data_IF_543009315825
#
_entry.id   IF_543009315825
#
_cell.length_a   1.000
_cell.length_b   1.000
_cell.length_c   1.000
_cell.angle_alpha   90.00
_cell.angle_beta   90.00
_cell.angle_gamma   90.00
#
_symmetry.space_group_name_H-M   'P 1'
#
loop_
_entity.id
_entity.type
_entity.pdbx_description
1 polymer ?
#
# COMPACT_ATOMS: atom_id res chain seq x y z
N UNK A 1 -14.31 17.74 25.45
CA UNK A 1 -14.54 16.39 24.70
C UNK A 1 -13.88 17.08 23.08
N UNK A 2 -12.66 16.69 22.94
CA UNK A 2 -12.09 17.17 21.76
C UNK A 2 -11.55 15.91 21.39
N UNK A 3 -11.70 15.03 20.77
CA UNK A 3 -11.34 13.31 20.70
C UNK A 3 -10.77 13.84 19.42
N UNK A 4 -9.52 13.38 18.99
CA UNK A 4 -9.40 12.32 17.96
C UNK A 4 -8.77 12.72 16.77
N UNK A 5 -7.48 13.12 16.63
CA UNK A 5 -6.52 12.92 16.08
C UNK A 5 -4.48 13.00 16.00
N UNK A 6 -4.04 12.50 16.76
CA UNK A 6 -2.42 12.71 16.72
C UNK A 6 -2.45 12.68 15.69
N UNK A 7 -1.51 13.59 15.18
CA UNK A 7 -0.94 13.45 13.47
C UNK A 7 0.19 12.54 13.84
N UNK A 8 -0.11 11.76 12.81
CA UNK A 8 1.08 10.70 12.30
C UNK A 8 0.78 9.15 12.26
N UNK A 9 1.39 8.13 11.38
CA UNK A 9 1.47 7.06 11.24
C UNK A 9 0.51 6.20 12.61
N UNK A 10 -0.48 6.06 11.91
CA UNK A 10 -0.88 4.53 13.17
C UNK A 10 -1.18 3.52 12.42
N UNK A 11 -1.03 2.08 12.94
CA UNK A 11 -1.11 0.83 12.62
C UNK A 11 -2.61 0.41 12.35
N UNK A 12 -3.01 0.56 11.00
CA UNK A 12 -4.33 -0.16 10.43
C UNK A 12 -4.14 -1.65 10.74
N UNK A 13 -5.91 -2.33 10.46
CA UNK A 13 -5.63 -3.54 10.40
C UNK A 13 -5.43 -3.73 8.96
N UNK A 14 -4.68 -4.88 8.85
CA UNK A 14 -4.41 -5.09 7.10
C UNK A 14 -6.21 -5.88 6.18
N UNK A 15 -6.53 -6.29 6.96
CA UNK A 15 -7.76 -7.20 6.31
C UNK A 15 -9.03 -5.74 6.50
N UNK A 16 -8.77 -4.09 6.83
CA UNK A 16 -9.34 -3.12 6.58
C UNK A 16 -9.49 -3.05 5.31
N UNK A 17 -10.91 -2.83 4.33
CA UNK A 17 -11.60 -2.98 2.65
C UNK A 17 -10.21 -1.55 2.44
N UNK A 18 -10.36 -0.63 3.18
CA UNK A 18 -9.39 0.92 2.53
C UNK A 18 -8.08 -0.07 2.47
N UNK A 19 -7.42 -0.09 2.90
CA UNK A 19 -5.77 -1.13 2.82
C UNK A 19 -6.09 -2.00 2.35
N UNK A 20 -6.96 -3.17 1.78
CA UNK A 20 -6.92 -3.89 0.62
C UNK A 20 -7.20 -2.94 -0.41
N UNK A 21 -7.83 -2.12 -0.96
CA UNK A 21 -7.74 -1.53 -1.99
C UNK A 21 -6.58 -1.26 -2.14
N UNK A 22 -5.77 0.25 -1.20
CA UNK A 22 -5.07 0.34 -1.49
C UNK A 22 -3.48 -0.25 -1.69
N UNK A 23 -3.40 -1.75 -1.50
CA UNK A 23 -2.47 -2.66 -2.13
C UNK A 23 -2.93 -2.99 -3.04
N UNK A 24 -3.97 -3.78 -3.41
CA UNK A 24 -4.74 -3.85 -4.94
C UNK A 24 -3.93 -2.86 -6.07
N UNK A 25 -4.52 -1.68 -5.41
CA UNK A 25 -3.84 -0.68 -6.42
C UNK A 25 -2.66 -0.49 -6.71
N UNK A 26 -1.87 -0.61 -5.30
CA UNK A 26 -0.29 -0.67 -5.43
C UNK A 26 0.08 -2.03 -6.64
N UNK A 27 -0.18 -2.58 -5.98
CA UNK A 27 0.24 -4.30 -7.27
C UNK A 27 0.18 -3.92 -8.82
N UNK A 28 -1.26 -3.49 -9.17
CA UNK A 28 -1.86 -2.88 -9.91
C UNK A 28 -0.85 -1.78 -11.08
N UNK A 29 -0.63 -0.91 -9.97
CA UNK A 29 0.43 0.56 -10.54
C UNK A 29 2.20 -0.23 -11.01
N UNK A 30 2.24 -1.48 -9.97
CA UNK A 30 3.82 -1.71 -10.25
C UNK A 30 3.51 -2.49 -11.01
N UNK A 31 3.23 -3.67 -11.48
CA UNK A 31 2.36 -4.43 -12.33
C UNK A 31 2.59 -3.66 -13.74
N UNK A 32 1.77 -2.09 -14.22
CA UNK A 32 1.58 -1.71 -15.00
C UNK A 32 3.23 -0.83 -15.36
N UNK A 33 4.10 -0.28 -14.56
CA UNK A 33 5.35 0.04 -14.68
C UNK A 33 6.45 -0.83 -14.81
N UNK A 34 5.91 -2.60 -14.68
CA UNK A 34 6.48 -3.88 -14.87
C UNK A 34 6.25 -4.47 -16.49
N UNK A 35 5.16 -3.84 -16.76
CA UNK A 35 4.06 -4.39 -18.06
C UNK A 35 4.47 -5.44 -18.86
N UNK A 36 6.15 -5.51 -18.97
CA UNK A 36 6.51 -6.47 -20.15
C UNK A 36 7.45 -7.55 -19.60
N UNK A 37 7.83 -7.06 -18.14
CA UNK A 37 9.07 -7.39 -17.79
C UNK A 37 8.85 -8.55 -16.63
N UNK A 38 7.37 -8.48 -15.60
CA UNK A 38 7.36 -9.62 -14.52
C UNK A 38 5.88 -9.41 -14.40
N UNK A 39 5.04 -9.96 -14.12
CA UNK A 39 3.63 -9.68 -13.02
C UNK A 39 3.87 -10.09 -11.39
N UNK A 40 3.67 -9.51 -10.22
CA UNK A 40 3.72 -9.67 -9.46
C UNK A 40 1.73 -9.81 -9.13
N UNK A 41 2.09 -10.48 -7.85
CA UNK A 41 0.62 -11.11 -7.00
C UNK A 41 0.92 -10.71 -5.94
N UNK A 42 -0.30 -9.52 -5.24
CA UNK A 42 -0.26 -10.13 -3.72
C UNK A 42 -0.57 -11.36 -3.23
N UNK A 43 0.22 -12.04 -2.14
CA UNK A 43 0.06 -12.51 -1.27
C UNK A 43 -0.30 -12.54 0.11
N UNK A 44 0.46 -11.44 0.51
CA UNK A 44 -0.23 -10.92 2.31
C UNK A 44 -0.06 -9.53 2.38
N UNK A 45 -0.52 -9.03 3.47
CA UNK A 45 -0.58 -7.94 3.39
C UNK A 45 0.38 -8.03 4.89
N UNK A 46 1.65 -7.56 4.97
CA UNK A 46 2.35 -8.20 6.56
C UNK A 46 1.96 -6.85 7.86
N UNK A 47 1.96 -5.79 7.58
CA UNK A 47 2.00 -4.51 8.01
C UNK A 47 1.12 -3.21 7.19
N UNK A 48 0.49 -2.65 7.77
CA UNK A 48 -0.16 -1.36 7.49
C UNK A 48 0.05 -0.53 8.19
N UNK A 49 0.07 1.03 8.27
CA UNK A 49 0.31 2.65 9.02
C UNK A 49 -0.40 3.17 8.11
N UNK A 50 -1.58 4.11 8.57
CA UNK A 50 -2.20 4.94 7.81
C UNK A 50 -1.64 6.60 8.81
N UNK A 51 -1.64 7.27 7.75
CA UNK A 51 -1.65 8.90 8.42
C UNK A 51 -2.73 9.82 7.60
N UNK A 52 -3.21 9.89 7.75
CA UNK A 52 -4.77 11.04 7.66
C UNK A 52 -3.90 12.52 7.83
N UNK A 53 -4.16 12.99 6.71
CA UNK A 53 -3.74 14.70 6.46
C UNK A 53 -4.91 15.27 5.77
N UNK A 54 -5.43 16.15 6.39
CA UNK A 54 -6.26 17.17 5.87
C UNK A 54 -7.07 16.70 4.51
N UNK A 55 -6.35 16.96 3.18
CA UNK A 55 -6.85 16.38 2.37
C UNK A 55 -6.75 15.17 1.66
N UNK A 56 -5.57 14.22 2.11
CA UNK A 56 -5.41 13.29 1.59
C UNK A 56 -4.86 12.30 2.85
N UNK A 57 -5.14 10.56 2.56
CA UNK A 57 -4.69 9.53 3.61
C UNK A 57 -3.09 9.20 3.23
N UNK A 58 -2.37 8.60 3.92
CA UNK A 58 -1.08 7.91 3.20
C UNK A 58 -1.41 7.06 3.96
N UNK A 59 -0.48 5.66 3.03
CA UNK A 59 -0.74 4.27 3.53
C UNK A 59 0.81 3.86 3.45
N UNK A 60 1.53 2.87 4.48
CA UNK A 60 2.86 2.75 4.04
C UNK A 60 2.73 1.34 4.45
N UNK A 61 2.73 0.05 3.42
CA UNK A 61 2.03 -1.00 3.34
C UNK A 61 3.25 -2.01 3.40
N UNK A 62 3.67 -3.05 4.40
CA UNK A 62 4.50 -3.73 4.01
C UNK A 62 3.93 -5.36 3.07
N UNK A 63 4.45 -5.19 2.12
CA UNK A 63 3.34 -6.56 0.90
C UNK A 63 4.08 -7.20 1.12
N UNK A 64 3.61 -8.70 0.77
CA UNK A 64 4.70 -10.05 0.51
C UNK A 64 3.80 -10.41 -1.02
N UNK A 65 5.05 -10.14 -1.67
CA UNK A 65 4.41 -10.07 -3.46
C UNK A 65 5.38 -11.41 -4.14
N UNK A 66 4.58 -12.16 -5.00
CA UNK A 66 5.23 -13.12 -5.76
C UNK A 66 5.37 -12.98 -7.06
N UNK A 67 6.53 -12.73 -7.89
CA UNK A 67 7.10 -12.89 -9.14
C UNK A 67 6.51 -13.60 -10.09
N UNK A 68 5.91 -13.30 -10.76
CA UNK A 68 5.06 -14.91 -11.29
C UNK A 68 6.64 -15.68 -12.39
N UNK A 69 6.48 -17.12 -12.10
CA UNK A 69 7.55 -17.64 -12.00
C UNK A 69 8.74 -18.03 -10.95
N UNK A 70 9.03 -17.21 -10.04
CA UNK A 70 9.92 -16.32 -9.49
C UNK A 70 9.80 -16.39 -8.15
N UNK A 71 10.84 -15.75 -7.24
CA UNK A 71 11.00 -16.09 -5.63
C UNK A 71 9.80 -14.74 -5.32
N UNK A 72 9.18 -15.28 -3.94
CA UNK A 72 8.46 -14.11 -2.90
C UNK A 72 9.12 -13.61 -2.32
N UNK A 73 9.22 -12.51 -2.05
CA UNK A 73 9.65 -10.90 -1.21
C UNK A 73 9.25 -10.24 -0.64
N UNK A 74 9.43 -9.70 0.00
CA UNK A 74 8.96 -8.12 0.40
C UNK A 74 8.97 -6.94 0.10
N UNK A 75 7.94 -6.02 -0.07
CA UNK A 75 8.08 -4.57 -0.23
C UNK A 75 6.97 -3.82 0.10
N UNK A 76 8.09 -2.82 0.49
CA UNK A 76 7.77 -1.76 1.20
C UNK A 76 6.97 -0.44 0.19
N UNK A 77 5.50 -0.33 0.61
CA UNK A 77 4.96 0.85 -0.50
C UNK A 77 4.12 1.93 -0.05
N UNK A 78 4.17 3.00 -0.68
CA UNK A 78 3.42 4.02 0.06
C UNK A 78 2.59 4.44 -1.05
N UNK A 79 1.18 4.32 -0.68
CA UNK A 79 0.04 4.71 -1.47
C UNK A 79 -0.68 5.97 -0.81
N UNK A 80 -1.00 7.08 -2.07
CA UNK A 80 -1.82 7.97 -1.45
C UNK A 80 -3.49 7.73 -2.08
N UNK A 81 -4.37 8.11 -1.00
CA UNK A 81 -5.36 8.50 -1.38
C UNK A 81 -6.22 9.91 -1.60
N UNK A 82 -7.07 10.81 -2.45
CA UNK A 82 -7.13 11.90 -1.96
C UNK A 82 -8.20 12.03 -1.67
N UNK A 83 -9.33 12.89 -1.11
CA UNK A 83 -10.56 13.04 -0.81
C UNK A 83 -11.67 12.61 -1.77
N UNK A 84 -10.93 12.57 -3.09
CA UNK A 84 -11.89 11.81 -4.30
C UNK A 84 -11.83 10.30 -4.13
N UNK A 85 -11.34 9.86 -3.70
CA UNK A 85 -11.24 8.33 -3.36
C UNK A 85 -9.71 7.87 -4.47
N UNK A 86 -9.14 8.42 -5.52
CA UNK A 86 -8.45 7.90 -6.14
C UNK A 86 -7.09 8.07 -5.24
N UNK A 87 -6.48 6.46 -5.70
CA UNK A 87 -5.56 6.40 -5.21
C UNK A 87 -4.10 6.33 -6.11
N UNK A 88 -2.99 6.53 -5.66
CA UNK A 88 -1.59 7.21 -6.52
C UNK A 88 -0.16 6.14 -5.62
N UNK A 89 0.25 5.41 -6.17
CA UNK A 89 1.60 5.07 -5.80
C UNK A 89 2.98 5.51 -5.71
N UNK A 90 3.53 6.53 -4.55
CA UNK A 90 4.47 7.19 -4.56
C UNK A 90 5.80 6.16 -4.13
N UNK A 91 6.01 5.44 -3.67
CA UNK A 91 6.85 4.68 -3.51
C UNK A 91 6.53 3.45 -3.49
N UNK A 92 7.67 2.52 -3.99
CA UNK A 92 7.87 0.81 -4.29
C UNK A 92 9.17 0.67 -3.75
N UNK A 93 9.77 -0.04 -2.49
CA UNK A 93 11.07 -0.46 -2.26
C UNK A 93 10.84 -1.72 -1.66
N UNK A 94 12.26 -2.38 -2.40
CA UNK A 94 12.64 -4.05 -2.38
C UNK A 94 13.73 -4.34 -1.29
N UNK A 95 13.28 -5.14 -0.32
CA UNK A 95 14.10 -5.91 0.87
C UNK A 95 14.04 -5.40 2.03
N UNK A 96 13.07 -5.48 2.52
CA UNK A 96 12.58 -5.17 3.66
C UNK A 96 12.31 -6.57 4.55
#
# INVERSE_FOLDING_TARGET
MLDGHEPGWRAVPTHDPVVQAAANHAVKAINNMFSFLVTFELLEILHAKAEVIEDFAKFDLLLKLRRRGGKVEKYKVEVHKNVGGIFSLNQFLEGY
#
